data_IF_194718232908
#
_entry.id   IF_194718232908
#
_cell.length_a   1.000
_cell.length_b   1.000
_cell.length_c   1.000
_cell.angle_alpha   90.00
_cell.angle_beta   90.00
_cell.angle_gamma   90.00
#
_symmetry.space_group_name_H-M   'P 1'
#
loop_
_entity.id
_entity.type
_entity.pdbx_description
1 polymer ?
#
# COMPACT_ATOMS: atom_id res chain seq x y z
N UNK A 1 -34.50 22.01 -0.14
CA UNK A 1 -34.17 21.02 0.68
C UNK A 1 -32.43 20.79 0.29
N UNK A 2 -32.23 21.20 1.13
CA UNK A 2 -30.59 21.15 0.68
C UNK A 2 -30.11 19.64 1.31
N UNK A 3 -30.08 18.43 0.83
CA UNK A 3 -29.72 17.54 1.33
C UNK A 3 -28.29 17.33 1.51
N UNK A 4 -28.41 16.86 2.73
CA UNK A 4 -26.71 17.00 3.50
C UNK A 4 -26.40 15.70 3.02
N UNK A 5 -25.48 15.62 2.20
CA UNK A 5 -24.79 14.39 2.00
C UNK A 5 -23.63 14.46 2.90
N UNK A 6 -24.09 12.97 3.51
CA UNK A 6 -23.19 12.48 4.65
C UNK A 6 -21.52 12.81 4.15
N UNK A 7 -20.51 13.20 5.20
CA UNK A 7 -19.21 13.78 5.02
C UNK A 7 -18.91 12.19 4.23
N UNK A 8 -18.21 12.70 3.31
CA UNK A 8 -17.32 11.20 2.09
C UNK A 8 -15.87 11.41 2.86
N UNK A 9 -15.83 10.76 4.01
CA UNK A 9 -14.52 10.57 4.73
C UNK A 9 -13.46 10.20 3.70
N UNK A 10 -12.62 11.47 3.40
CA UNK A 10 -11.90 11.98 2.29
C UNK A 10 -10.89 10.86 2.88
N UNK A 11 -10.25 9.87 2.14
CA UNK A 11 -8.88 9.39 2.00
C UNK A 11 -7.93 10.45 2.17
N UNK A 12 -7.62 11.09 3.27
CA UNK A 12 -6.41 11.82 3.63
C UNK A 12 -5.09 10.77 4.28
N UNK A 13 -3.89 11.31 4.90
CA UNK A 13 -2.80 11.12 5.40
C UNK A 13 -3.23 10.27 6.83
N UNK A 14 -3.83 11.40 7.53
CA UNK A 14 -4.22 12.00 8.73
C UNK A 14 -4.93 10.19 9.19
N UNK A 15 -6.04 10.05 7.97
CA UNK A 15 -7.27 8.57 8.57
C UNK A 15 -6.59 7.72 8.07
N UNK A 16 -5.29 7.47 7.31
CA UNK A 16 -4.61 6.46 6.65
C UNK A 16 -3.53 5.90 8.32
N UNK A 17 -2.82 7.38 8.87
CA UNK A 17 -1.73 7.18 9.87
C UNK A 17 -2.94 6.50 11.20
N UNK A 18 -4.10 7.04 11.35
CA UNK A 18 -4.92 6.17 12.18
C UNK A 18 -5.32 5.05 12.12
N UNK A 19 -5.21 4.03 11.06
CA UNK A 19 -5.64 2.61 10.52
C UNK A 19 -4.38 1.98 11.20
N UNK A 20 -2.59 3.00 10.57
CA UNK A 20 -1.43 2.02 11.08
C UNK A 20 -1.50 1.98 12.05
N UNK A 21 -1.95 2.84 13.26
CA UNK A 21 -1.67 2.99 14.26
C UNK A 21 -1.95 1.37 15.02
N UNK A 22 -3.32 0.92 14.61
CA UNK A 22 -4.43 -0.19 14.81
C UNK A 22 -3.87 -1.57 14.08
N UNK A 23 -3.33 -1.23 12.96
CA UNK A 23 -2.66 -2.93 12.19
C UNK A 23 -1.79 -3.79 13.04
N UNK A 24 -2.29 -4.67 13.05
CA UNK A 24 -2.12 -6.02 13.84
C UNK A 24 -1.61 -7.16 12.82
N UNK A 25 -1.23 -8.11 13.21
CA UNK A 25 -1.78 -9.51 11.93
C UNK A 25 -3.31 -10.33 11.80
N UNK A 26 -4.11 -9.89 12.36
CA UNK A 26 -5.38 -10.54 11.71
C UNK A 26 -6.21 -8.86 11.12
N UNK A 27 -5.46 -8.01 10.82
CA UNK A 27 -6.01 -7.05 9.71
C UNK A 27 -5.85 -7.14 8.28
N UNK A 28 -4.94 -7.84 8.09
CA UNK A 28 -4.96 -8.59 6.60
C UNK A 28 -5.05 -9.97 6.53
N UNK A 29 -6.23 -10.61 5.75
CA UNK A 29 -6.37 -9.66 4.06
C UNK A 29 -7.87 -9.56 4.16
N UNK A 30 -8.93 -9.23 5.26
CA UNK A 30 -10.13 -9.75 5.12
C UNK A 30 -10.58 -8.25 6.19
N UNK A 31 -9.30 -7.29 6.73
CA UNK A 31 -10.31 -5.87 7.34
C UNK A 31 -9.65 -4.51 6.09
N UNK A 32 -8.30 -5.35 5.78
CA UNK A 32 -7.84 -4.01 5.05
C UNK A 32 -7.10 -4.81 4.59
N UNK A 33 -6.39 -3.77 3.06
CA UNK A 33 -5.38 -4.39 2.66
C UNK A 33 -4.62 -3.52 1.50
N UNK A 34 -3.38 -3.39 2.08
CA UNK A 34 -2.56 -2.14 1.68
C UNK A 34 -1.76 -2.47 0.35
N UNK A 35 -1.28 -3.94 0.29
CA UNK A 35 -0.37 -4.17 -1.16
C UNK A 35 -1.05 -5.18 -2.00
N UNK A 36 -1.40 -4.68 -3.19
CA UNK A 36 -2.43 -5.44 -4.34
C UNK A 36 -1.47 -4.98 -5.65
N UNK A 37 -1.78 -5.92 -6.70
CA UNK A 37 -1.57 -5.22 -7.88
C UNK A 37 -2.96 -5.51 -8.88
N UNK A 38 -3.14 -4.86 -9.90
CA UNK A 38 -3.87 -4.71 -11.40
C UNK A 38 -3.40 -5.01 -11.84
N UNK A 39 -4.08 -4.97 -13.17
CA UNK A 39 -3.74 -5.41 -14.80
C UNK A 39 -2.64 -4.03 -15.20
N UNK A 40 -2.60 -3.18 -14.47
CA UNK A 40 -2.16 -1.79 -15.07
C UNK A 40 -0.62 -1.61 -14.65
N UNK A 41 -0.21 -2.99 -13.78
CA UNK A 41 1.32 -3.59 -13.46
C UNK A 41 1.37 -4.70 -14.14
N UNK A 42 1.63 -5.52 -13.46
CA UNK A 42 1.84 -6.94 -13.21
C UNK A 42 0.77 -8.17 -12.37
N UNK A 43 -0.17 -7.77 -12.09
CA UNK A 43 -0.93 -8.46 -11.71
C UNK A 43 -2.15 -9.06 -12.59
N UNK A 44 -3.40 -9.54 -12.30
CA UNK A 44 -4.14 -10.15 -13.07
C UNK A 44 -5.79 -9.82 -12.62
N UNK A 45 -5.68 -9.16 -11.44
CA UNK A 45 -7.08 -8.26 -11.74
C UNK A 45 -7.34 -6.84 -12.06
N UNK A 46 -8.86 -7.52 -12.83
CA UNK A 46 -9.22 -5.78 -13.13
C UNK A 46 -10.15 -5.14 -12.13
N UNK A 47 -9.18 -3.74 -12.16
CA UNK A 47 -9.84 -2.70 -10.97
C UNK A 47 -11.35 -2.85 -10.61
N UNK A 48 -12.22 -2.62 -11.21
CA UNK A 48 -13.87 -3.12 -11.05
C UNK A 48 -13.70 -4.99 -10.24
N UNK A 49 -12.97 -5.79 -10.58
CA UNK A 49 -13.37 -6.82 -9.91
C UNK A 49 -13.25 -6.89 -8.80
N UNK A 50 -11.61 -6.19 -8.60
CA UNK A 50 -10.70 -6.03 -7.03
C UNK A 50 -11.65 -4.98 -6.34
N UNK A 51 -12.45 -4.32 -6.59
CA UNK A 51 -13.29 -3.67 -5.68
C UNK A 51 -14.89 -4.16 -5.29
N UNK A 52 -15.41 -4.76 -6.65
CA UNK A 52 -16.50 -5.68 -6.52
C UNK A 52 -15.81 -7.08 -5.22
N UNK A 53 -14.72 -7.47 -5.16
CA UNK A 53 -14.04 -8.52 -3.91
C UNK A 53 -14.33 -7.94 -2.66
N UNK A 54 -13.48 -6.73 -2.40
CA UNK A 54 -13.59 -5.52 -1.45
C UNK A 54 -14.89 -5.84 -0.70
N UNK A 55 -15.69 -5.25 -1.33
CA UNK A 55 -16.88 -4.67 -0.85
C UNK A 55 -17.77 -6.31 -0.37
N UNK A 56 -17.70 -7.11 -1.50
CA UNK A 56 -18.38 -8.50 -0.90
C UNK A 56 -17.43 -9.44 0.17
N UNK A 57 -16.01 -9.30 0.20
CA UNK A 57 -14.81 -8.89 1.68
C UNK A 57 -15.63 -8.61 2.97
N UNK A 58 -16.21 -7.20 2.90
CA UNK A 58 -16.10 -6.31 3.58
C UNK A 58 -15.21 -5.87 4.27
N UNK A 59 -14.20 -5.31 2.91
CA UNK A 59 -13.39 -4.62 3.59
C UNK A 59 -13.72 -3.15 4.34
N UNK A 60 -12.90 -2.77 5.16
CA UNK A 60 -12.87 -1.46 5.96
C UNK A 60 -12.06 -0.45 5.50
N UNK A 61 -10.82 -0.70 4.47
CA UNK A 61 -9.89 0.43 3.39
C UNK A 61 -9.48 -0.76 2.71
N UNK A 62 -8.63 0.15 1.77
CA UNK A 62 -7.15 -0.67 0.91
C UNK A 62 -6.59 0.36 0.13
N UNK A 63 -5.23 -0.04 -0.13
CA UNK A 63 -4.80 0.45 -1.39
C UNK A 63 -4.19 -0.26 -2.44
N UNK A 64 -4.57 0.16 -4.13
CA UNK A 64 -4.11 -0.78 -4.75
C UNK A 64 -2.43 0.03 -5.33
N UNK A 65 -1.53 -0.92 -4.96
CA UNK A 65 0.13 -0.77 -5.00
C UNK A 65 0.23 -0.64 -6.80
N UNK A 66 0.10 -0.72 -7.71
CA UNK A 66 0.44 -1.22 -8.81
C UNK A 66 1.74 -0.72 -8.96
N UNK A 67 3.18 -1.01 -9.56
CA UNK A 67 4.33 -0.91 -10.02
C UNK A 67 4.61 0.45 -10.91
N UNK A 68 4.85 1.52 -10.13
CA UNK A 68 5.28 2.82 -11.00
C UNK A 68 4.12 3.61 -11.61
N UNK A 69 2.85 2.89 -11.21
CA UNK A 69 1.25 3.15 -12.15
C UNK A 69 0.58 3.64 -10.65
N UNK A 70 -0.25 4.74 -10.97
CA UNK A 70 -1.98 4.67 -10.08
C UNK A 70 -2.93 4.66 -11.32
N UNK A 71 -3.03 3.69 -12.27
CA UNK A 71 -3.70 3.62 -13.30
C UNK A 71 -4.43 2.93 -12.72
N UNK A 72 -4.46 1.82 -12.30
CA UNK A 72 -5.39 0.54 -11.42
C UNK A 72 -6.23 1.13 -10.57
N UNK A 73 -5.65 2.59 -9.66
CA UNK A 73 -6.63 3.12 -8.17
C UNK A 73 -7.48 3.94 -9.22
N UNK A 74 -7.19 5.17 -10.14
CA UNK A 74 -7.81 5.79 -11.02
C UNK A 74 -9.06 4.89 -11.44
N UNK A 75 -8.80 3.66 -11.77
CA UNK A 75 -9.72 2.91 -12.29
C UNK A 75 -11.18 2.38 -11.66
N UNK A 76 -10.69 2.02 -10.64
CA UNK A 76 -10.86 1.72 -9.38
C UNK A 76 -12.35 2.68 -8.91
N UNK A 77 -11.42 4.09 -8.86
CA UNK A 77 -12.19 4.74 -7.83
C UNK A 77 -13.04 5.47 -8.57
N UNK A 78 -12.58 5.71 -10.21
CA UNK A 78 -13.80 6.17 -11.16
C UNK A 78 -14.98 4.91 -11.38
N UNK A 79 -14.91 3.92 -11.47
CA UNK A 79 -15.63 2.55 -11.07
C UNK A 79 -16.43 2.47 -9.95
N UNK A 80 -16.06 3.17 -8.72
CA UNK A 80 -16.62 3.39 -7.28
C UNK A 80 -17.84 4.10 -7.32
N UNK A 81 -17.27 5.35 -8.13
CA UNK A 81 -17.99 6.36 -8.09
C UNK A 81 -19.49 6.07 -8.58
N UNK A 82 -19.36 5.17 -10.09
CA UNK A 82 -20.17 5.08 -10.50
C UNK A 82 -21.35 4.21 -10.42
N UNK A 83 -20.46 2.88 -9.11
CA UNK A 83 -20.98 2.03 -8.71
C UNK A 83 -22.10 2.49 -7.61
N UNK A 84 -21.74 3.41 -6.22
CA UNK A 84 -22.14 3.60 -5.54
C UNK A 84 -23.26 4.82 -5.88
N UNK A 85 -23.13 5.50 -7.06
CA UNK A 85 -24.41 5.87 -7.80
C UNK A 85 -25.39 5.13 -7.73
N UNK A 86 -25.31 3.77 -7.76
CA UNK A 86 -26.38 3.03 -8.01
C UNK A 86 -26.93 2.23 -6.74
N UNK A 87 -26.08 2.39 -5.78
CA UNK A 87 -25.75 1.60 -4.49
C UNK A 87 -25.59 2.83 -3.01
N UNK A 88 -26.96 3.18 -2.93
CA UNK A 88 -26.60 4.60 -2.31
C UNK A 88 -26.48 4.02 -0.34
N UNK A 89 -26.72 2.83 -0.53
CA UNK A 89 -26.87 2.12 1.13
C UNK A 89 -25.75 1.39 1.17
N UNK A 90 -24.94 1.27 0.19
CA UNK A 90 -23.95 0.37 0.42
C UNK A 90 -22.89 0.69 0.77
N UNK A 91 -22.51 -0.28 2.18
CA UNK A 91 -21.02 0.02 2.84
C UNK A 91 -19.84 -0.38 1.86
N UNK A 92 -18.77 0.81 1.46
CA UNK A 92 -17.92 0.41 1.16
C UNK A 92 -16.50 0.79 1.67
N UNK A 93 -15.45 0.13 0.91
CA UNK A 93 -13.97 0.15 1.68
C UNK A 93 -13.51 2.10 1.33
N UNK A 94 -12.66 2.07 2.18
CA UNK A 94 -12.22 3.63 2.06
C UNK A 94 -10.96 3.43 1.61
N UNK A 95 -11.24 3.95 0.07
CA UNK A 95 -10.06 3.72 -1.09
C UNK A 95 -8.76 5.02 -1.06
N UNK A 96 -7.59 4.82 -0.34
CA UNK A 96 -6.21 5.60 -0.64
C UNK A 96 -5.57 5.18 -1.58
N UNK A 97 -4.44 6.65 -2.27
CA UNK A 97 -3.97 6.25 -3.44
C UNK A 97 -2.70 5.55 -3.15
N UNK A 98 -2.34 4.47 -3.94
CA UNK A 98 -1.12 3.79 -3.78
C UNK A 98 -0.42 3.47 -4.87
N UNK A 99 0.81 3.52 -4.66
CA UNK A 99 1.99 2.94 -5.66
C UNK A 99 3.32 2.18 -5.18
N UNK A 100 3.41 1.02 -5.84
CA UNK A 100 5.12 0.48 -5.76
C UNK A 100 5.74 0.96 -6.31
N UNK A 101 7.14 1.43 -5.70
CA UNK A 101 8.34 2.07 -5.94
C UNK A 101 9.56 1.24 -6.07
N UNK A 102 10.11 0.44 -7.24
CA UNK A 102 11.25 0.38 -6.91
C UNK A 102 12.47 1.55 -6.36
N UNK A 103 13.36 1.22 -5.39
CA UNK A 103 14.91 2.28 -4.92
C UNK A 103 15.76 1.09 -4.43
N UNK A 104 16.40 2.04 -4.62
CA UNK A 104 18.06 1.44 -4.03
C UNK A 104 18.33 1.93 -2.66
N UNK A 105 18.26 1.08 -1.86
CA UNK A 105 18.65 1.25 -0.05
C UNK A 105 19.69 0.15 -0.27
N UNK A 106 21.00 0.60 0.85
CA UNK A 106 22.22 0.15 1.07
C UNK A 106 22.77 -1.14 -0.34
N UNK A 107 22.43 -0.46 -1.47
CA UNK A 107 23.24 -1.23 -2.52
C UNK A 107 22.09 -2.33 -3.07
N UNK A 108 21.22 -2.71 -2.78
CA UNK A 108 20.09 -3.81 -3.11
C UNK A 108 18.50 -2.83 -3.72
N UNK A 109 18.47 -3.28 -4.43
CA UNK A 109 16.84 -2.93 -4.93
C UNK A 109 15.91 -3.70 -3.59
N UNK A 110 14.81 -2.53 -3.46
CA UNK A 110 14.05 -2.43 -2.38
C UNK A 110 12.71 -2.13 -2.89
N UNK A 111 11.92 -2.17 -2.37
CA UNK A 111 10.44 -1.68 -3.15
C UNK A 111 9.67 -0.39 -1.67
N UNK A 112 9.57 0.42 -2.46
CA UNK A 112 8.43 1.67 -1.03
C UNK A 112 7.14 1.62 -1.79
N UNK A 113 6.31 1.08 -0.96
CA UNK A 113 5.35 1.74 -0.94
C UNK A 113 4.57 3.21 -0.55
N UNK A 114 4.16 4.12 -1.51
CA UNK A 114 3.69 5.48 -1.19
C UNK A 114 2.07 5.33 -1.22
N UNK A 115 1.52 6.03 0.00
CA UNK A 115 -0.15 5.87 0.45
C UNK A 115 -0.44 7.44 0.58
N UNK A 116 -1.97 7.92 0.60
CA UNK A 116 -2.06 8.76 0.81
C UNK A 116 -1.56 9.83 0.32
N UNK A 117 -1.14 9.89 -0.71
CA UNK A 117 -0.40 11.29 -1.77
C UNK A 117 -1.57 12.18 -2.70
N UNK A 118 -1.30 12.72 -2.87
CA UNK A 118 -1.90 14.14 -3.97
C UNK A 118 -0.80 13.27 -5.57
N UNK A 119 -1.93 12.89 -6.02
CA UNK A 119 -1.56 12.03 -7.69
C UNK A 119 -1.19 13.28 -8.65
N UNK A 120 -1.88 14.35 -8.31
CA UNK A 120 -0.96 15.45 -9.43
C UNK A 120 0.21 16.47 -8.73
N UNK A 121 0.67 16.05 -7.93
CA UNK A 121 1.50 16.70 -7.10
C UNK A 121 3.11 16.16 -7.80
N UNK A 122 4.04 17.35 -8.47
CA UNK A 122 4.91 17.18 -9.72
C UNK A 122 6.01 16.51 -8.72
N UNK A 123 6.25 16.42 -8.09
CA UNK A 123 7.38 15.01 -7.05
C UNK A 123 6.99 13.77 -7.70
N UNK A 124 6.00 13.20 -8.08
CA UNK A 124 5.44 11.96 -7.99
C UNK A 124 5.61 11.73 -9.17
N UNK A 125 5.73 12.47 -10.19
CA UNK A 125 5.58 12.35 -11.72
C UNK A 125 6.72 11.83 -12.35
N UNK A 126 7.80 11.36 -12.04
CA UNK A 126 9.00 10.71 -12.43
C UNK A 126 8.82 9.29 -11.66
N UNK A 127 8.10 8.82 -11.02
CA UNK A 127 7.78 7.35 -10.53
C UNK A 127 6.52 6.72 -10.78
N UNK A 128 5.74 7.41 -11.67
CA UNK A 128 4.00 7.08 -11.65
C UNK A 128 4.15 6.72 -13.54
N UNK A 129 5.63 6.27 -14.17
CA UNK A 129 5.55 6.49 -15.29
C UNK A 129 5.34 5.21 -15.95
N UNK A 130 5.27 4.13 -15.69
CA UNK A 130 5.71 2.54 -15.55
C UNK A 130 6.57 2.27 -15.81
N UNK A 131 7.56 2.90 -15.59
CA UNK A 131 9.12 2.29 -15.58
C UNK A 131 9.87 2.68 -14.02
N UNK A 132 10.97 1.99 -13.71
CA UNK A 132 12.13 2.07 -12.65
C UNK A 132 12.87 3.59 -13.15
N UNK A 133 12.83 4.34 -12.33
CA UNK A 133 13.81 5.64 -12.43
C UNK A 133 15.06 5.02 -12.21
N UNK A 134 16.30 5.62 -12.48
CA UNK A 134 17.72 5.62 -12.26
C UNK A 134 18.41 6.67 -11.65
N UNK A 135 19.63 6.37 -11.43
CA UNK A 135 20.43 7.67 -10.95
C UNK A 135 20.32 8.15 -9.43
N UNK A 136 19.96 8.93 -9.47
CA UNK A 136 19.90 10.09 -8.01
C UNK A 136 18.08 9.85 -7.68
N UNK A 137 17.13 9.54 -9.09
CA UNK A 137 15.63 9.19 -8.27
C UNK A 137 15.36 7.99 -7.91
N UNK A 138 16.16 7.18 -8.43
CA UNK A 138 16.29 5.33 -8.19
C UNK A 138 16.78 5.48 -6.50
N UNK A 139 17.49 6.36 -5.75
CA UNK A 139 17.52 6.38 -3.92
C UNK A 139 16.73 6.33 -3.16
N UNK A 140 16.28 5.37 -2.52
CA UNK A 140 15.36 5.65 -1.79
C UNK A 140 15.37 6.42 -1.02
N UNK A 141 16.26 7.74 -0.04
CA UNK A 141 16.04 8.10 0.35
C UNK A 141 15.16 9.87 -0.35
N UNK A 142 15.27 9.76 -2.26
CA UNK A 142 14.65 10.40 -2.81
C UNK A 142 12.93 10.17 -3.06
N UNK A 143 12.87 8.52 -3.53
CA UNK A 143 11.73 7.98 -3.43
C UNK A 143 10.54 8.90 -2.28
N UNK A 144 11.30 8.63 -0.98
CA UNK A 144 10.75 8.46 0.16
C UNK A 144 10.37 10.59 0.57
N UNK A 145 11.22 10.75 0.08
CA UNK A 145 10.81 12.61 0.11
C UNK A 145 9.87 13.05 -1.10
N UNK A 146 9.79 12.17 -2.23
CA UNK A 146 8.85 12.57 -3.52
C UNK A 146 7.76 12.31 -2.39
N UNK A 147 7.25 10.89 -1.82
CA UNK A 147 5.84 10.45 -1.38
C UNK A 147 5.62 11.82 -0.29
N UNK A 148 6.30 11.67 0.31
CA UNK A 148 6.44 13.05 1.39
C UNK A 148 5.61 14.56 1.35
N UNK A 149 6.30 14.90 0.21
CA UNK A 149 6.31 16.24 -0.75
C UNK A 149 5.11 16.10 -1.60
N UNK A 150 4.63 15.09 -1.48
CA UNK A 150 3.47 15.12 -2.14
C UNK A 150 2.09 14.54 -0.89
N UNK A 151 2.70 14.80 0.57
CA UNK A 151 1.57 14.57 1.32
C UNK A 151 1.62 13.41 1.85
N UNK A 152 2.05 12.15 1.29
CA UNK A 152 1.92 10.99 1.67
C UNK A 152 2.65 9.94 2.40
N UNK A 153 2.31 8.72 3.08
CA UNK A 153 3.18 7.74 3.87
C UNK A 153 4.15 7.08 2.61
N UNK A 154 5.38 6.91 3.63
CA UNK A 154 6.25 5.74 2.44
C UNK A 154 6.22 4.66 3.71
N UNK A 155 6.33 3.31 2.68
CA UNK A 155 6.43 2.23 3.46
C UNK A 155 7.15 1.58 2.87
N UNK A 156 8.58 0.38 3.66
CA UNK A 156 9.23 0.23 3.13
C UNK A 156 8.37 -1.87 2.63
N UNK A 157 8.04 -2.06 1.37
CA UNK A 157 7.55 -3.52 1.57
C UNK A 157 8.28 -4.55 1.71
N UNK A 158 7.67 -6.22 2.29
CA UNK A 158 8.02 -7.15 2.40
C UNK A 158 9.94 -7.11 2.42
N UNK A 159 9.94 -6.44 4.11
CA UNK A 159 11.56 -6.17 4.12
C UNK A 159 12.05 -7.48 4.06
N UNK A 160 11.89 -8.47 4.83
CA UNK A 160 12.47 -10.32 4.52
C UNK A 160 12.69 -10.66 3.49
N UNK A 161 12.42 -10.51 2.11
CA UNK A 161 12.37 -10.67 1.11
C UNK A 161 13.64 -10.59 0.30
N UNK A 162 14.22 -9.11 0.38
CA UNK A 162 15.21 -8.85 -0.29
C UNK A 162 16.87 -9.38 -0.07
N UNK A 163 17.65 -9.71 -0.69
CA UNK A 163 19.15 -10.38 -0.49
C UNK A 163 19.71 -9.80 0.75
N UNK A 164 19.28 -8.38 1.10
CA UNK A 164 19.96 -7.51 2.31
C UNK A 164 19.13 -7.67 3.47
N UNK A 165 19.38 -8.01 4.75
CA UNK A 165 18.41 -8.37 5.58
C UNK A 165 17.70 -7.21 6.18
N UNK A 166 16.34 -7.66 6.65
CA UNK A 166 15.51 -6.80 7.11
C UNK A 166 15.98 -6.22 8.31
N UNK A 167 17.03 -6.88 9.06
CA UNK A 167 18.00 -6.03 10.17
C UNK A 167 18.95 -4.72 9.51
N UNK A 168 18.81 -4.91 8.65
CA UNK A 168 20.09 -4.20 8.29
C UNK A 168 18.73 -2.75 7.17
N UNK A 169 18.14 -3.23 6.60
CA UNK A 169 17.36 -2.69 5.63
C UNK A 169 16.39 -1.75 6.85
N UNK A 170 15.76 -2.39 7.47
CA UNK A 170 14.74 -1.37 8.33
C UNK A 170 15.64 -0.18 9.33
N UNK A 171 16.03 -0.01 9.36
CA UNK A 171 17.51 1.17 10.56
C UNK A 171 17.87 1.46 9.46
N UNK A 172 18.20 1.28 8.17
CA UNK A 172 18.52 2.68 7.12
C UNK A 172 17.28 3.19 6.61
N UNK A 173 16.05 2.47 6.70
CA UNK A 173 14.76 2.90 6.04
C UNK A 173 14.22 3.61 6.99
N UNK A 174 13.93 4.03 8.20
CA UNK A 174 14.23 4.84 9.72
C UNK A 174 15.14 6.48 9.47
N UNK A 175 16.29 6.16 8.99
CA UNK A 175 17.55 6.97 9.08
C UNK A 175 17.32 7.81 7.75
N UNK A 176 16.23 7.47 7.02
CA UNK A 176 16.12 8.48 5.85
C UNK A 176 14.75 9.03 5.69
N UNK A 177 14.10 8.87 6.85
CA UNK A 177 12.38 9.19 7.82
C UNK A 177 11.20 8.78 7.20
N UNK A 178 11.52 6.99 6.71
CA UNK A 178 10.37 6.34 6.22
C UNK A 178 9.30 6.19 7.26
N UNK A 179 8.06 6.08 7.23
CA UNK A 179 7.24 5.69 8.20
C UNK A 179 6.77 4.90 8.63
N UNK A 180 6.76 3.32 7.84
CA UNK A 180 6.38 2.56 8.33
C UNK A 180 7.13 1.15 7.66
N UNK A 181 6.75 0.31 7.64
CA UNK A 181 7.46 -1.03 7.18
C UNK A 181 6.42 -2.08 6.83
N UNK A 182 6.16 -3.13 6.12
CA UNK A 182 5.31 -4.17 6.16
C UNK A 182 5.43 -5.29 6.88
N UNK A 183 5.16 -4.98 8.28
CA UNK A 183 5.30 -6.06 9.19
C UNK A 183 4.12 -7.23 9.03
N UNK A 184 2.99 -7.11 8.19
CA UNK A 184 2.25 -8.80 8.21
C UNK A 184 2.15 -8.84 6.61
N UNK A 185 3.22 -9.86 6.57
CA UNK A 185 3.39 -9.97 5.48
C UNK A 185 3.51 -11.72 5.59
N UNK A 186 2.99 -12.35 3.97
CA UNK A 186 2.92 -13.98 3.98
C UNK A 186 3.91 -14.51 2.86
N UNK A 187 5.58 -14.56 3.71
CA UNK A 187 6.61 -15.17 3.29
C UNK A 187 6.67 -16.24 2.93
N UNK A 188 6.04 -17.04 2.89
CA UNK A 188 5.96 -18.56 2.96
C UNK A 188 4.10 -19.14 2.04
N UNK A 189 4.08 -17.88 1.66
CA UNK A 189 2.40 -17.81 0.94
C UNK A 189 1.65 -19.26 1.30
N UNK A 190 0.77 -18.90 2.79
CA UNK A 190 -0.01 -20.06 2.58
C UNK A 190 -1.57 -19.76 2.26
N UNK A 191 -1.99 -21.07 1.95
CA UNK A 191 -3.16 -20.92 1.95
C UNK A 191 -4.19 -21.20 2.81
N UNK A 192 -4.87 -20.87 3.83
CA UNK A 192 -5.22 -19.65 3.25
C UNK A 192 -4.75 -18.28 3.96
N UNK A 193 -4.03 -17.04 3.46
CA UNK A 193 -3.31 -16.69 3.60
C UNK A 193 -3.35 -16.33 5.24
N UNK A 194 -1.80 -16.10 5.70
CA UNK A 194 -1.48 -15.10 7.10
C UNK A 194 -0.36 -15.12 7.03
N UNK A 195 -0.03 -14.20 7.62
CA UNK A 195 1.25 -13.50 8.30
C UNK A 195 2.34 -14.46 8.68
N UNK A 196 3.57 -14.13 8.09
CA UNK A 196 4.76 -15.42 8.54
C UNK A 196 5.29 -15.27 10.16
N UNK A 197 4.80 -15.52 11.46
CA UNK A 197 4.67 -15.16 12.27
C UNK A 197 6.70 -14.65 12.89
N UNK A 198 7.36 -15.56 12.93
CA UNK A 198 8.66 -15.19 13.08
C UNK A 198 9.28 -13.76 12.33
N UNK A 199 8.85 -13.72 10.94
CA UNK A 199 9.04 -12.56 10.35
C UNK A 199 8.67 -11.04 10.45
N UNK A 200 7.03 -11.45 11.08
CA UNK A 200 6.54 -10.40 11.55
C UNK A 200 7.07 -10.20 13.24
N UNK A 201 7.15 -10.95 14.07
CA UNK A 201 7.61 -10.76 14.87
C UNK A 201 8.67 -9.88 15.12
N UNK A 202 9.98 -10.29 14.48
CA UNK A 202 11.03 -9.50 14.07
C UNK A 202 10.94 -7.77 13.39
N UNK A 203 10.35 -8.19 12.04
CA UNK A 203 10.01 -6.47 11.50
C UNK A 203 8.83 -5.50 12.47
N UNK A 204 8.19 -5.90 13.64
CA UNK A 204 7.16 -5.68 14.53
C UNK A 204 8.28 -5.04 15.64
N UNK A 205 8.92 -5.72 16.04
CA UNK A 205 10.10 -5.35 17.09
C UNK A 205 10.94 -3.82 16.37
N UNK A 206 11.46 -3.84 15.35
CA UNK A 206 12.56 -2.97 14.85
C UNK A 206 11.49 -1.51 14.13
N UNK A 207 10.44 -2.19 14.30
CA UNK A 207 9.54 -0.52 13.79
C UNK A 207 9.22 -0.09 15.03
N UNK A 208 9.13 -0.95 16.01
CA UNK A 208 8.91 -0.29 17.52
C UNK A 208 9.78 0.37 18.27
N UNK A 209 11.11 0.13 17.89
CA UNK A 209 12.52 0.73 17.97
C UNK A 209 12.45 1.45 17.16
N UNK A 210 12.42 1.88 16.36
CA UNK A 210 12.54 2.91 15.27
C UNK A 210 11.27 4.07 15.11
N UNK A 211 10.38 3.73 15.94
CA UNK A 211 9.02 4.39 15.69
C UNK A 211 8.30 4.77 14.44
N UNK A 212 8.06 3.55 13.76
CA UNK A 212 7.77 3.55 12.42
C UNK A 212 6.18 2.84 12.87
N UNK A 213 5.41 3.15 11.84
CA UNK A 213 3.77 2.15 11.72
C UNK A 213 3.96 0.76 11.02
N UNK A 214 2.92 -0.17 11.77
CA UNK A 214 3.33 -0.99 10.93
C UNK A 214 2.19 -1.03 10.03
N UNK A 215 2.20 -1.60 8.55
CA UNK A 215 1.14 -1.93 7.64
C UNK A 215 1.08 -3.54 7.05
N UNK A 216 0.39 -4.03 6.47
CA UNK A 216 -0.02 -5.23 5.81
C UNK A 216 -0.29 -5.43 4.42
N UNK A 217 -0.41 -6.21 3.93
CA UNK A 217 -0.97 -6.45 2.71
C UNK A 217 -0.44 -8.09 1.98
N UNK A 218 -1.25 -8.40 1.21
CA UNK A 218 -1.21 -9.49 0.41
C UNK A 218 -0.27 -9.54 -0.55
N UNK A 219 0.16 -8.67 -1.03
CA UNK A 219 0.93 -8.96 -2.61
C UNK A 219 0.37 -9.64 -3.47
N UNK A 220 -0.64 -9.29 -3.61
CA UNK A 220 -1.66 -10.68 -4.96
C UNK A 220 -0.94 -10.19 -6.29
N UNK A 221 -0.70 -10.69 -7.22
CA UNK A 221 -0.72 -10.57 -8.00
C UNK A 221 -1.78 -11.53 -9.54
N UNK A 222 -2.57 -12.13 -8.38
CA UNK A 222 -3.19 -13.09 -8.51
C UNK A 222 -4.65 -12.64 -9.14
N UNK A 223 -5.81 -13.44 -8.64
CA UNK A 223 -7.15 -13.02 -9.38
C UNK A 223 -8.31 -12.94 -7.62
N UNK A 224 -7.41 -13.40 -6.64
CA UNK A 224 -7.96 -12.99 -5.11
C UNK A 224 -7.06 -12.14 -4.53
N UNK A 225 -7.88 -11.14 -3.77
CA UNK A 225 -7.34 -10.42 -2.46
C UNK A 225 -7.34 -11.11 -1.35
N UNK A 226 -7.69 -12.33 -1.49
CA UNK A 226 -6.92 -13.30 -0.18
C UNK A 226 -6.11 -13.93 -0.17
N UNK A 227 -5.10 -13.69 -1.12
CA UNK A 227 -3.81 -14.31 -1.25
C UNK A 227 -2.89 -13.96 -1.76
N UNK A 228 -1.63 -14.18 -1.46
CA UNK A 228 -0.38 -13.83 -1.86
C UNK A 228 -0.16 -14.99 -3.38
N UNK A 229 -0.04 -14.00 -4.53
CA UNK A 229 0.62 -14.72 -5.82
C UNK A 229 1.50 -13.96 -6.70
#
# INVERSE_FOLDING_TARGET
MAVNFAPTYSATKESLAEVFQNINAQSCPRHFNFHMHTIYSDGKLQPHTLMEQAIAIGLKGLAITDHHTVGGYQAAQNWLKDWQHHNPDATVPQLWTGVEINANLLGVEVHILGYAFNLEHPNMKPYIQRRIVTGEEYQAANVVAAIHKAGGLAVLAHPARYRRSHLDLIPAAAEIGINGVETFYAYNNPNPWRPSALESQQVQQLAAKHGLYNSCGTDTHGLSLLQRL
#
